data_IF_320429388567
#
_entry.id   IF_320429388567
#
_cell.length_a   1.000
_cell.length_b   1.000
_cell.length_c   1.000
_cell.angle_alpha   90.00
_cell.angle_beta   90.00
_cell.angle_gamma   90.00
#
_symmetry.space_group_name_H-M   'P 1'
#
loop_
_entity.id
_entity.type
_entity.pdbx_description
1 polymer ?
#
# COMPACT_ATOMS: atom_id res chain seq x y z
N UNK A 1 -16.57 16.98 -6.21
CA UNK A 1 -15.38 16.37 -6.77
C UNK A 1 -16.32 14.91 -7.05
N UNK A 2 -15.01 14.11 -7.95
CA UNK A 2 -15.69 12.89 -7.92
C UNK A 2 -14.22 11.96 -7.62
N UNK A 3 -14.49 10.62 -7.02
CA UNK A 3 -13.52 9.63 -6.64
C UNK A 3 -14.13 8.54 -7.56
N UNK A 4 -13.47 7.78 -8.55
CA UNK A 4 -13.53 6.58 -8.61
C UNK A 4 -12.21 5.46 -9.37
N UNK A 5 -12.89 4.38 -8.66
CA UNK A 5 -11.68 3.46 -9.11
C UNK A 5 -11.87 2.28 -9.72
N UNK A 6 -10.89 2.02 -11.07
CA UNK A 6 -11.94 1.04 -11.74
C UNK A 6 -13.30 1.90 -12.42
N UNK A 7 -14.42 0.83 -12.55
CA UNK A 7 -15.78 1.30 -13.03
C UNK A 7 -16.34 1.65 -11.75
N UNK A 8 -15.82 1.98 -10.48
CA UNK A 8 -16.69 1.82 -9.25
C UNK A 8 -16.55 3.55 -8.93
N UNK A 9 -17.74 4.10 -9.29
CA UNK A 9 -18.08 5.51 -8.06
C UNK A 9 -18.31 5.43 -6.79
N UNK A 10 -16.64 5.85 -5.89
CA UNK A 10 -16.71 5.91 -4.63
C UNK A 10 -17.54 7.28 -3.75
N UNK A 11 -17.41 8.34 -4.72
CA UNK A 11 -18.02 9.78 -4.56
C UNK A 11 -18.10 10.34 -5.74
N UNK A 12 -19.46 10.86 -5.51
CA UNK A 12 -20.08 12.16 -7.10
C UNK A 12 -20.55 13.01 -5.77
N UNK A 13 -20.59 14.64 -6.34
CA UNK A 13 -20.73 15.65 -5.46
C UNK A 13 -21.97 15.65 -6.63
N UNK A 14 -21.64 15.94 -8.02
CA UNK A 14 -22.92 16.07 -8.98
C UNK A 14 -23.85 15.30 -8.85
N UNK A 15 -23.68 14.06 -8.58
CA UNK A 15 -25.42 13.02 -8.01
C UNK A 15 -25.46 12.72 -7.07
N UNK A 16 -25.10 13.28 -5.87
CA UNK A 16 -24.96 12.97 -4.62
C UNK A 16 -24.04 11.75 -4.08
N UNK A 17 -23.55 11.17 -5.28
CA UNK A 17 -23.66 9.69 -4.31
C UNK A 17 -22.14 9.53 -3.63
N UNK A 18 -22.16 9.26 -2.67
CA UNK A 18 -21.80 8.67 -1.72
C UNK A 18 -21.50 7.16 -1.15
N UNK A 19 -20.34 6.40 -0.78
CA UNK A 19 -19.81 5.41 -0.61
C UNK A 19 -19.01 5.58 0.94
N UNK A 20 -19.01 5.10 1.69
CA UNK A 20 -18.66 5.09 3.21
C UNK A 20 -17.23 4.59 2.90
N UNK A 21 -16.18 5.12 3.66
CA UNK A 21 -15.56 4.08 4.19
C UNK A 21 -15.07 3.04 4.42
N UNK A 22 -15.96 2.28 4.68
CA UNK A 22 -15.41 1.11 5.32
C UNK A 22 -16.42 0.48 4.34
N UNK A 23 -16.92 0.34 3.58
CA UNK A 23 -17.63 0.12 2.45
C UNK A 23 -16.76 -0.15 1.08
N UNK A 24 -15.73 0.90 0.79
CA UNK A 24 -14.83 1.12 -0.18
C UNK A 24 -13.56 -0.23 0.26
N UNK A 25 -13.53 -1.24 -0.81
CA UNK A 25 -12.40 -2.20 -1.37
C UNK A 25 -11.17 -1.37 -1.31
N UNK A 26 -10.51 -1.02 -0.57
CA UNK A 26 -9.35 0.06 0.38
C UNK A 26 -8.46 -0.51 1.23
N UNK A 27 -7.33 -1.32 0.60
CA UNK A 27 -6.39 -1.40 1.57
C UNK A 27 -6.06 -0.47 1.70
N UNK A 28 -5.39 -0.34 3.33
CA UNK A 28 -5.01 0.65 4.20
C UNK A 28 -3.46 0.35 4.76
N UNK A 29 -2.16 1.09 4.45
CA UNK A 29 -0.84 0.81 4.96
C UNK A 29 -0.54 2.19 5.43
N UNK A 30 -0.63 2.48 7.30
CA UNK A 30 -0.44 3.18 7.69
C UNK A 30 0.78 3.78 7.53
N UNK A 31 1.43 4.30 7.90
CA UNK A 31 3.02 5.10 8.58
C UNK A 31 3.80 4.11 9.93
N UNK A 32 2.73 3.89 10.85
CA UNK A 32 3.00 2.60 11.85
C UNK A 32 2.42 1.76 11.05
N UNK A 33 2.76 0.27 10.99
CA UNK A 33 2.36 -0.63 10.79
C UNK A 33 1.53 -1.39 11.40
N UNK A 34 1.23 -0.80 12.42
CA UNK A 34 -0.22 -0.64 13.14
C UNK A 34 -0.67 -2.21 13.37
N UNK A 35 0.31 -3.63 13.69
CA UNK A 35 -0.55 -4.63 13.91
C UNK A 35 -0.86 -5.03 15.00
N UNK A 36 -1.86 -6.27 15.18
CA UNK A 36 -2.38 -6.81 16.18
C UNK A 36 -1.74 -7.45 17.45
N UNK A 37 -1.16 -6.84 18.24
CA UNK A 37 -0.07 -7.17 19.11
C UNK A 37 -0.70 -8.40 19.71
N UNK A 38 -1.71 -8.91 20.10
CA UNK A 38 -2.91 -9.95 20.31
C UNK A 38 -2.42 -11.11 19.68
N UNK A 39 -2.17 -10.74 18.33
CA UNK A 39 -1.99 -12.04 17.38
C UNK A 39 -0.96 -12.26 16.86
N UNK A 40 -0.16 -13.60 16.49
CA UNK A 40 0.85 -13.92 15.77
C UNK A 40 0.72 -13.13 14.04
N UNK A 41 1.63 -13.32 13.26
CA UNK A 41 1.57 -13.15 11.68
C UNK A 41 0.42 -13.50 10.75
N UNK A 42 0.74 -14.67 11.06
CA UNK A 42 -0.75 -15.37 10.25
C UNK A 42 -2.12 -14.95 10.89
N UNK A 43 -2.19 -14.63 12.10
CA UNK A 43 -3.39 -14.38 12.78
C UNK A 43 -3.72 -12.63 12.23
N UNK A 44 -2.59 -11.91 11.81
CA UNK A 44 -2.76 -10.66 11.39
C UNK A 44 -2.94 -10.76 9.89
N UNK A 45 -3.40 -11.60 9.53
CA UNK A 45 -3.26 -11.77 7.58
C UNK A 45 -4.98 -12.42 7.48
N UNK A 46 -5.04 -13.38 8.42
CA UNK A 46 -5.97 -14.02 8.49
C UNK A 46 -7.85 -12.82 9.29
N UNK A 47 -7.25 -12.13 9.96
CA UNK A 47 -8.16 -10.72 9.91
C UNK A 47 -8.58 -10.10 9.28
N UNK A 48 -7.94 -9.72 8.32
CA UNK A 48 -8.33 -9.30 6.97
C UNK A 48 -9.55 -9.83 6.12
N UNK A 49 -8.72 -11.39 5.59
CA UNK A 49 -9.30 -12.04 4.90
C UNK A 49 -10.56 -12.66 5.21
N UNK A 50 -10.69 -13.00 6.42
CA UNK A 50 -12.30 -13.61 7.01
C UNK A 50 -13.52 -12.70 7.09
N UNK A 51 -13.16 -11.45 7.14
CA UNK A 51 -14.26 -10.21 7.18
C UNK A 51 -13.94 -9.76 5.70
N UNK A 52 -13.20 -10.71 4.85
CA UNK A 52 -13.60 -10.51 2.80
C UNK A 52 -14.52 -11.71 2.43
N UNK A 53 -15.83 -10.77 2.15
CA UNK A 53 -16.72 -12.08 1.18
C UNK A 53 -16.02 -12.97 0.32
N UNK A 54 -16.37 -13.85 0.15
CA UNK A 54 -15.74 -15.03 -0.40
C UNK A 54 -15.68 -14.86 -1.92
N UNK A 55 -16.70 -14.26 -2.37
CA UNK A 55 -16.40 -13.65 -3.62
C UNK A 55 -16.12 -12.76 -3.91
N UNK A 56 -15.21 -11.96 -3.39
CA UNK A 56 -14.35 -10.45 -3.17
C UNK A 56 -13.29 -10.93 -3.05
N UNK A 57 -12.83 -12.26 -2.94
CA UNK A 57 -10.99 -12.24 -2.63
C UNK A 57 -10.81 -12.84 -3.77
N UNK A 58 -10.10 -11.76 -4.45
CA UNK A 58 -9.38 -12.19 -6.00
C UNK A 58 -7.34 -12.65 -5.49
N UNK A 59 -6.80 -12.08 -4.20
CA UNK A 59 -5.37 -12.14 -4.05
C UNK A 59 -5.65 -13.50 -3.44
N UNK A 60 -4.97 -13.94 -3.67
CA UNK A 60 -4.47 -15.52 -3.24
C UNK A 60 -3.57 -15.05 -1.54
N UNK A 61 -3.65 -15.47 -0.52
CA UNK A 61 -3.18 -15.31 0.67
C UNK A 61 -1.48 -16.15 0.44
N UNK A 62 -1.52 -17.06 -0.12
CA UNK A 62 -0.50 -17.34 -0.26
C UNK A 62 0.91 -16.81 -1.15
N UNK A 63 -0.10 -16.47 -2.34
CA UNK A 63 1.07 -15.59 -3.25
C UNK A 63 1.52 -14.28 -2.53
N UNK A 64 0.49 -13.68 -1.53
CA UNK A 64 0.84 -12.47 -1.04
C UNK A 64 2.37 -12.76 -0.21
N UNK A 65 2.04 -14.14 0.43
CA UNK A 65 2.88 -14.66 1.76
C UNK A 65 4.80 -14.81 0.60
N UNK A 66 4.26 -15.36 -0.23
CA UNK A 66 5.73 -15.45 -0.90
C UNK A 66 6.30 -14.62 -1.24
N UNK A 67 5.08 -13.39 -2.20
CA UNK A 67 5.69 -12.00 -2.51
C UNK A 67 6.21 -11.77 -1.67
N UNK A 68 5.78 -11.22 -0.13
CA UNK A 68 6.64 -10.17 0.40
C UNK A 68 7.52 -10.89 1.07
N UNK A 69 7.77 -12.38 1.03
CA UNK A 69 8.74 -13.02 1.86
C UNK A 69 8.69 -13.20 3.42
N UNK A 70 7.43 -13.61 3.29
CA UNK A 70 7.06 -13.50 5.11
C UNK A 70 6.81 -14.86 5.17
N UNK A 71 6.92 -16.13 4.73
CA UNK A 71 6.24 -17.19 5.25
C UNK A 71 7.18 -17.87 6.37
N UNK A 72 8.19 -17.56 6.56
CA UNK A 72 9.15 -18.55 7.81
C UNK A 72 8.88 -17.42 9.35
N UNK A 73 7.66 -15.98 8.94
CA UNK A 73 7.18 -15.39 9.94
C UNK A 73 5.99 -15.64 10.33
N UNK A 74 5.12 -16.73 9.87
CA UNK A 74 4.43 -16.46 9.96
C UNK A 74 3.23 -17.03 11.24
N UNK A 75 4.20 -17.99 11.84
CA UNK A 75 3.63 -18.24 13.56
C UNK A 75 4.29 -17.26 14.57
N UNK A 76 5.34 -16.58 14.48
CA UNK A 76 5.88 -15.05 15.30
C UNK A 76 5.02 -14.53 16.06
N UNK A 77 5.29 -14.15 17.05
CA UNK A 77 4.24 -12.85 17.88
C UNK A 77 5.32 -11.58 16.88
N UNK A 78 3.63 -10.69 16.53
CA UNK A 78 4.45 -9.18 15.84
C UNK A 78 5.37 -8.39 16.70
N UNK A 79 5.27 -8.67 18.15
CA UNK A 79 6.42 -8.11 18.99
C UNK A 79 8.15 -8.29 18.78
N UNK A 80 8.19 -9.31 17.77
CA UNK A 80 9.45 -9.93 17.85
C UNK A 80 10.06 -9.91 16.61
N UNK A 81 9.14 -9.13 15.98
CA UNK A 81 9.29 -8.53 14.45
C UNK A 81 9.98 -7.47 13.95
N UNK A 82 11.44 -7.13 13.40
CA UNK A 82 12.19 -6.35 13.10
C UNK A 82 10.80 -4.96 12.23
N UNK A 83 11.35 -3.88 12.51
CA UNK A 83 10.84 -2.72 11.53
C UNK A 83 10.21 -3.18 10.23
N UNK A 84 11.35 -3.76 9.48
CA UNK A 84 10.80 -4.21 7.83
C UNK A 84 10.19 -5.12 7.84
N UNK A 85 10.16 -6.26 8.70
CA UNK A 85 9.69 -7.42 8.69
C UNK A 85 7.80 -6.67 9.11
N UNK A 86 8.12 -5.93 9.98
CA UNK A 86 6.48 -5.69 10.91
C UNK A 86 5.63 -4.80 9.46
N UNK A 87 6.51 -3.87 8.80
CA UNK A 87 5.94 -3.35 7.32
C UNK A 87 5.06 -4.55 6.58
N UNK A 88 6.04 -5.72 6.03
CA UNK A 88 6.10 -6.57 4.85
C UNK A 88 4.40 -6.78 5.32
N UNK A 89 4.63 -7.61 6.75
CA UNK A 89 2.93 -8.01 6.95
C UNK A 89 2.12 -7.01 7.08
N UNK A 90 2.19 -5.56 7.53
CA UNK A 90 1.20 -4.98 7.64
C UNK A 90 0.42 -4.63 6.36
N UNK A 91 1.22 -4.98 5.13
CA UNK A 91 1.09 -4.80 3.69
C UNK A 91 0.60 -6.10 3.14
N UNK A 92 0.93 -7.04 3.69
CA UNK A 92 0.14 -8.22 3.51
C UNK A 92 -0.88 -8.49 3.88
N UNK A 93 -1.46 -7.94 4.96
CA UNK A 93 -2.64 -7.96 5.79
C UNK A 93 -3.84 -6.80 5.11
N UNK A 94 -2.95 -5.92 4.74
CA UNK A 94 -3.94 -5.29 3.55
C UNK A 94 -4.07 -5.80 2.75
N UNK A 95 -3.42 -6.24 1.73
CA UNK A 95 -3.16 -7.10 0.65
C UNK A 95 -4.78 -8.50 0.49
N UNK A 96 -4.21 -9.05 1.85
CA UNK A 96 -5.72 -10.28 2.40
C UNK A 96 -6.86 -9.63 2.33
N UNK A 97 -7.13 -8.27 2.12
CA UNK A 97 -8.54 -8.03 1.85
C UNK A 97 -8.80 -8.25 0.56
N UNK A 98 -8.00 -8.40 -0.19
CA UNK A 98 -8.01 -8.21 -1.79
C UNK A 98 -9.07 -7.00 -2.23
N UNK A 99 -8.47 -5.63 -2.33
CA UNK A 99 -8.44 -4.37 -1.98
C UNK A 99 -8.60 -3.75 -3.54
N UNK A 100 -9.56 -3.09 -4.21
CA UNK A 100 -9.42 -2.77 -5.59
C UNK A 100 -8.26 -1.42 -5.80
N UNK A 101 -8.04 -0.72 -4.48
CA UNK A 101 -6.99 -0.23 -4.33
C UNK A 101 -6.12 0.18 -2.71
N UNK A 102 -4.86 0.12 -2.74
CA UNK A 102 -3.98 0.00 -1.65
C UNK A 102 -3.20 1.78 -1.99
N UNK A 103 -3.98 1.66 -0.51
CA UNK A 103 -2.82 2.97 -0.06
C UNK A 103 -1.92 2.98 0.62
N UNK A 104 -1.24 3.42 0.56
CA UNK A 104 0.36 3.92 1.39
C UNK A 104 0.55 5.14 2.20
N UNK A 105 0.58 5.16 3.07
CA UNK A 105 1.11 6.81 3.82
C UNK A 105 2.28 6.59 4.60
N UNK A 106 3.29 7.04 3.82
CA UNK A 106 4.67 7.15 4.33
C UNK A 106 4.95 5.81 5.18
N UNK A 107 5.04 4.64 3.99
CA UNK A 107 5.11 3.58 4.93
C UNK A 107 6.88 2.73 4.85
N UNK A 108 7.01 3.57 4.49
CA UNK A 108 8.79 3.18 5.01
C UNK A 108 9.91 4.54 5.80
N UNK A 109 8.73 5.88 6.20
CA UNK A 109 9.35 6.53 7.02
C UNK A 109 9.79 6.32 7.94
N UNK A 110 9.49 5.31 8.87
CA UNK A 110 10.05 5.03 10.12
C UNK A 110 11.21 3.56 10.27
N UNK A 111 11.66 3.22 8.69
CA UNK A 111 12.70 2.74 8.68
C UNK A 111 13.74 3.49 8.36
N UNK A 112 15.81 2.73 8.98
CA UNK A 112 16.72 3.20 7.92
C UNK A 112 16.60 3.04 6.90
N UNK A 113 18.06 3.25 6.65
CA UNK A 113 18.01 3.35 4.71
C UNK A 113 18.13 1.59 4.70
N UNK A 114 18.82 0.78 5.86
CA UNK A 114 19.15 -0.55 5.70
C UNK A 114 18.24 -1.17 5.64
N UNK A 115 17.35 -1.24 6.15
CA UNK A 115 15.72 -1.75 6.31
C UNK A 115 14.75 -1.26 5.00
N UNK A 116 14.97 0.01 4.71
CA UNK A 116 13.91 0.58 3.21
C UNK A 116 14.73 -0.31 2.09
N UNK A 117 16.07 -0.62 1.94
CA UNK A 117 16.68 -1.64 1.34
C UNK A 117 15.92 -2.76 0.72
N UNK A 118 15.76 -3.40 2.12
CA UNK A 118 15.09 -4.79 2.11
C UNK A 118 13.74 -4.88 1.73
N UNK A 119 12.96 -3.94 1.82
CA UNK A 119 11.48 -4.03 1.51
C UNK A 119 11.21 -3.38 -0.03
N UNK A 120 11.77 -1.93 -0.10
CA UNK A 120 11.87 -1.46 -1.53
C UNK A 120 11.46 -2.88 -2.89
N UNK A 121 12.10 -3.50 -2.60
CA UNK A 121 12.03 -5.01 -3.75
C UNK A 121 10.98 -5.56 -3.98
N UNK A 122 10.19 -5.41 -2.75
CA UNK A 122 8.93 -6.35 -2.34
C UNK A 122 7.73 -4.99 -3.22
N UNK A 123 8.05 -4.10 -2.82
CA UNK A 123 7.08 -2.58 -3.29
C UNK A 123 7.56 -2.75 -5.09
N UNK A 124 8.25 -2.76 -5.30
CA UNK A 124 8.44 -2.82 -6.97
C UNK A 124 7.33 -3.86 -7.78
N UNK A 125 7.71 -5.15 -6.95
CA UNK A 125 7.10 -6.19 -7.52
C UNK A 125 5.43 -6.44 -7.31
N UNK A 126 4.90 -5.65 -6.30
CA UNK A 126 3.51 -5.86 -6.42
C UNK A 126 2.96 -5.21 -7.60
N UNK A 127 2.73 -3.68 -7.89
CA UNK A 127 1.77 -3.30 -9.00
C UNK A 127 2.10 -4.45 -10.16
N UNK A 128 2.96 -5.15 -10.18
CA UNK A 128 3.45 -6.19 -11.41
C UNK A 128 2.61 -7.55 -11.02
N UNK A 129 2.98 -7.65 -10.02
CA UNK A 129 2.37 -9.07 -9.70
C UNK A 129 0.71 -9.25 -9.72
N UNK A 130 -0.07 -8.50 -8.81
CA UNK A 130 -1.25 -8.00 -8.21
C UNK A 130 -2.31 -7.36 -9.06
N UNK A 131 -1.91 -6.61 -10.15
CA UNK A 131 -2.33 -5.80 -11.10
C UNK A 131 -3.05 -4.48 -10.26
N UNK A 132 -3.37 -4.59 -8.94
CA UNK A 132 -3.63 -3.96 -8.09
C UNK A 132 -2.85 -1.73 -7.94
N UNK A 133 -3.91 -1.20 -8.64
CA UNK A 133 -3.11 0.53 -8.21
C UNK A 133 -2.80 0.42 -7.18
N UNK A 134 -2.20 1.37 -6.89
CA UNK A 134 -1.36 1.71 -5.80
C UNK A 134 -1.39 3.15 -5.51
N UNK A 135 -1.37 4.16 -4.60
CA UNK A 135 -1.36 5.40 -4.31
C UNK A 135 -0.36 5.33 -2.92
N UNK A 136 0.81 5.96 -3.54
CA UNK A 136 1.52 5.90 -2.46
C UNK A 136 2.45 7.47 -2.26
N UNK A 137 1.82 7.59 -1.07
CA UNK A 137 2.43 9.14 -0.09
C UNK A 137 3.79 9.04 0.19
N UNK A 138 4.53 10.14 -0.22
CA UNK A 138 6.22 9.91 0.62
C UNK A 138 6.64 11.44 0.73
N UNK A 139 7.64 11.57 1.14
CA UNK A 139 8.30 12.66 1.02
C UNK A 139 10.11 12.34 0.53
N UNK A 140 10.05 11.32 0.63
CA UNK A 140 11.53 10.90 0.19
C UNK A 140 11.32 10.54 -1.48
N UNK A 141 12.40 11.56 -1.67
CA UNK A 141 12.22 11.02 -3.56
C UNK A 141 13.13 10.08 -4.18
N UNK A 142 13.79 9.30 -2.88
CA UNK A 142 14.38 8.22 -3.65
C UNK A 142 13.35 7.03 -3.80
N UNK A 143 12.26 6.93 -2.87
CA UNK A 143 11.12 5.88 -3.27
C UNK A 143 10.55 6.22 -4.39
N UNK A 144 10.00 7.31 -4.35
CA UNK A 144 9.09 7.73 -5.53
C UNK A 144 9.95 7.81 -6.78
N UNK A 145 10.89 7.92 -6.64
CA UNK A 145 11.69 7.06 -8.12
C UNK A 145 11.92 6.04 -8.78
N UNK A 146 12.31 5.29 -7.41
CA UNK A 146 11.91 4.10 -8.17
C UNK A 146 10.84 3.24 -8.07
N UNK A 147 9.62 3.53 -7.18
CA UNK A 147 8.23 2.68 -7.07
C UNK A 147 7.25 3.59 -8.43
N UNK A 148 6.85 5.18 -8.50
CA UNK A 148 6.41 5.54 -9.08
C UNK A 148 6.43 5.61 -10.62
N UNK A 149 5.21 5.12 -11.11
CA UNK A 149 4.69 5.23 -12.73
C UNK A 149 4.65 6.97 -13.06
N UNK A 150 3.62 7.40 -12.27
CA UNK A 150 3.40 8.37 -12.34
C UNK A 150 2.82 9.54 -11.03
N UNK A 151 3.75 10.52 -10.88
CA UNK A 151 3.88 11.47 -10.24
C UNK A 151 2.55 12.79 -9.75
N UNK A 152 1.76 12.80 -8.25
CA UNK A 152 1.63 14.56 -8.24
C UNK A 152 1.84 15.09 -6.80
N UNK A 153 2.88 16.44 -7.18
CA UNK A 153 3.38 17.03 -6.58
C UNK A 153 2.13 18.21 -5.91
N UNK A 154 2.30 18.16 -4.85
CA UNK A 154 1.46 18.83 -3.31
C UNK A 154 2.77 19.92 -2.83
N UNK A 155 2.29 20.85 -2.72
CA UNK A 155 2.47 21.81 -2.08
C UNK A 155 1.62 23.07 -1.75
N UNK A 156 1.33 23.56 0.15
CA UNK A 156 0.14 24.45 0.39
C UNK A 156 -1.28 23.70 -0.09
N UNK A 157 -1.24 22.45 0.15
CA UNK A 157 -2.48 22.11 -0.16
C UNK A 157 -3.22 21.97 -2.16
N UNK A 158 -1.91 22.34 -2.47
CA UNK A 158 -2.35 22.76 -3.88
C UNK A 158 -1.65 21.66 -4.75
N UNK A 159 -2.10 21.14 -6.52
CA UNK A 159 -0.96 20.41 -6.85
C UNK A 159 -0.28 21.30 -7.97
N UNK A 160 0.80 21.31 -7.37
CA UNK A 160 2.36 22.06 -8.32
C UNK A 160 2.45 21.65 -9.66
N UNK A 161 2.46 19.91 -9.49
CA UNK A 161 3.12 19.36 -10.54
C UNK A 161 2.44 18.49 -11.02
N UNK A 162 1.80 17.52 -11.75
CA UNK A 162 1.76 15.91 -11.96
C UNK A 162 2.12 15.45 -13.43
N UNK A 163 2.69 14.29 -13.71
CA UNK A 163 2.98 13.51 -14.79
C UNK A 163 3.81 12.48 -14.53
N UNK A 164 4.19 11.44 -15.56
CA UNK A 164 5.41 10.33 -15.58
C UNK A 164 6.72 10.94 -14.41
N UNK A 165 6.51 10.12 -13.87
CA UNK A 165 8.21 9.98 -13.28
C UNK A 165 8.98 10.63 -13.47
N UNK A 166 9.64 9.28 -15.15
CA UNK A 166 10.43 9.78 -15.70
C UNK A 166 11.37 11.01 -16.31
N UNK A 167 9.59 11.82 -16.80
CA UNK A 167 9.30 13.03 -17.20
C UNK A 167 10.02 14.16 -16.01
N UNK A 168 9.51 14.09 -14.84
CA UNK A 168 9.16 15.07 -13.73
C UNK A 168 10.19 15.21 -13.25
N UNK A 169 11.31 14.14 -13.18
CA UNK A 169 12.69 14.05 -12.94
C UNK A 169 13.74 14.62 -13.50
N UNK A 170 13.78 14.53 -14.93
CA UNK A 170 14.61 14.99 -15.98
C UNK A 170 14.50 16.75 -15.72
N UNK A 171 13.50 17.33 -14.99
CA UNK A 171 13.50 18.58 -15.13
C UNK A 171 13.89 18.81 -13.71
N UNK A 172 14.04 18.35 -12.38
CA UNK A 172 14.95 18.59 -11.27
C UNK A 172 15.90 18.79 -11.52
N UNK A 173 17.08 17.78 -12.10
CA UNK A 173 18.39 17.72 -12.48
C UNK A 173 18.82 18.95 -13.64
N UNK A 174 17.86 19.51 -14.11
CA UNK A 174 18.34 20.40 -15.25
C UNK A 174 18.23 21.81 -14.50
N UNK A 175 18.53 21.78 -13.09
CA UNK A 175 18.21 23.46 -12.48
C UNK A 175 19.54 23.42 -11.09
#
# INVERSE_FOLDING_TARGET
GEVRVGDEVWQDDATGQWLPAHRRALGYVFQEASLFAHLNVQGNLHFGLQRTPVARRKVALDKVVDLLGIGHLLQRPCATLSGGERQRVAIARALATSPQLLLMDEPLSALDAARKAEVLPYLEALPRELAIPILYVSHAQEEVLRLAAHIVQLAHSEVVRQGDAATLFNQLDAR
#
